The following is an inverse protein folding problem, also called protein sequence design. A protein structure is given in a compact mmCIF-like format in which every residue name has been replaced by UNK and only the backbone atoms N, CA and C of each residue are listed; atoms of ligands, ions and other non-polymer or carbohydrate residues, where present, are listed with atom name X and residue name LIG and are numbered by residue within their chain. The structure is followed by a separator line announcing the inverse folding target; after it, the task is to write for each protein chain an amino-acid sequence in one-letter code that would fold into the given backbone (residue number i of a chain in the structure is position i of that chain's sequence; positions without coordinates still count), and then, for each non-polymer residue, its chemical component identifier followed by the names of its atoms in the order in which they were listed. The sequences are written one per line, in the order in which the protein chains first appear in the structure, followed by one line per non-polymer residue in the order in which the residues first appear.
data_IF_910172645042
#
_entry.id   IF_910172645042
#
_cell.length_a   1.000
_cell.length_b   1.000
_cell.length_c   1.000
_cell.angle_alpha   90.00
_cell.angle_beta   90.00
_cell.angle_gamma   90.00
#
_symmetry.space_group_name_H-M   'P 1'
#
loop_
_entity.id
_entity.type
_entity.pdbx_description
1 polymer ?
#
# COMPACT_ATOMS: atom_id res chain seq x y z
N UNK A 1 -3.60 5.71 8.11
CA UNK A 1 -3.45 4.98 6.77
C UNK A 1 -2.58 3.60 7.48
N UNK A 2 -3.57 2.58 7.37
CA UNK A 2 -2.40 1.28 7.98
C UNK A 2 -1.24 0.75 7.19
N UNK A 3 -0.28 0.49 7.25
CA UNK A 3 1.12 0.03 6.78
C UNK A 3 1.65 -1.20 6.96
N UNK A 4 2.04 -1.61 6.52
CA UNK A 4 3.00 -2.79 6.71
C UNK A 4 4.23 -3.02 6.22
N UNK A 5 5.43 -3.54 6.93
CA UNK A 5 6.36 -4.00 6.32
C UNK A 5 6.92 -4.42 5.06
N UNK A 6 7.69 -3.54 4.12
CA UNK A 6 7.44 -3.91 3.09
C UNK A 6 8.93 -4.41 2.15
N UNK A 7 9.41 -4.58 3.10
CA UNK A 7 11.29 -5.04 2.81
C UNK A 7 11.62 -5.84 1.79
N UNK A 8 10.88 -7.08 1.87
CA UNK A 8 10.38 -8.44 1.00
C UNK A 8 9.44 -7.83 -0.22
N UNK A 9 8.74 -7.45 -0.17
CA UNK A 9 8.12 -7.20 -1.41
C UNK A 9 8.58 -6.93 -2.92
N UNK A 10 8.11 -8.15 -3.90
CA UNK A 10 9.14 -7.97 -4.72
C UNK A 10 8.79 -6.66 -5.57
N UNK A 11 7.54 -5.86 -5.41
CA UNK A 11 7.48 -4.50 -5.84
C UNK A 11 7.90 -3.34 -4.73
N UNK A 12 7.25 -2.93 -3.78
CA UNK A 12 7.34 -2.10 -3.04
C UNK A 12 8.58 -1.65 -2.49
N UNK A 13 9.30 -2.96 -2.13
CA UNK A 13 10.46 -2.37 -1.91
C UNK A 13 11.32 -1.62 -2.51
N UNK A 14 11.12 -0.96 -3.63
CA UNK A 14 11.68 -0.20 -4.39
C UNK A 14 12.08 1.41 -3.95
N UNK A 15 11.06 1.45 -3.05
CA UNK A 15 10.19 2.67 -3.50
C UNK A 15 10.93 3.15 -1.81
N UNK A 16 10.51 4.09 -1.35
CA UNK A 16 10.97 5.72 -0.37
C UNK A 16 12.79 5.38 -0.42
N UNK A 17 13.32 6.17 0.19
CA UNK A 17 14.54 6.40 0.87
C UNK A 17 15.41 5.34 0.72
N UNK A 18 16.93 5.14 0.24
CA UNK A 18 17.33 4.11 0.69
C UNK A 18 17.72 3.14 2.38
N UNK A 19 17.99 4.31 3.18
CA UNK A 19 17.98 4.44 4.74
C UNK A 19 16.87 4.20 5.39
N UNK A 20 15.40 4.41 4.66
CA UNK A 20 14.26 4.32 5.52
C UNK A 20 13.25 3.14 4.85
N UNK A 21 13.13 2.24 6.20
CA UNK A 21 12.44 1.15 6.02
C UNK A 21 10.95 1.28 5.78
N UNK A 22 11.57 0.02 4.35
CA UNK A 22 10.16 -0.13 3.83
C UNK A 22 8.75 -0.34 3.95
N UNK A 23 7.89 0.28 3.91
CA UNK A 23 6.33 0.31 4.01
C UNK A 23 5.08 0.43 3.07
N UNK A 24 4.62 -0.34 2.87
CA UNK A 24 3.17 -0.63 1.88
C UNK A 24 2.07 0.05 2.56
N UNK A 25 1.47 0.50 1.84
CA UNK A 25 -0.20 0.23 2.39
C UNK A 25 -0.49 -0.72 2.53
N UNK A 26 -1.87 -0.80 3.21
CA UNK A 26 -2.72 -2.33 2.70
C UNK A 26 -3.94 -2.12 2.30
N UNK A 27 -3.89 -2.63 0.68
CA UNK A 27 -5.42 -2.55 -0.41
C UNK A 27 -5.95 -3.59 0.16
N UNK A 28 -7.35 -3.07 0.86
CA UNK A 28 -8.35 -4.11 0.93
C UNK A 28 -8.91 -4.77 -0.32
N UNK A 29 -8.99 -6.10 -0.92
CA UNK A 29 -9.61 -6.40 -2.13
C UNK A 29 -10.71 -5.85 -2.41
N UNK A 30 -11.66 -5.88 -3.04
CA UNK A 30 -13.52 -5.65 -3.32
C UNK A 30 -14.21 -6.85 -2.41
N UNK A 31 -13.89 -8.11 -2.80
CA UNK A 31 -14.58 -8.69 -2.18
C UNK A 31 -14.59 -9.11 -0.53
N UNK A 32 -13.75 -8.46 0.19
CA UNK A 32 -13.19 -8.10 1.55
C UNK A 32 -14.02 -6.58 2.19
N UNK A 33 -14.51 -5.57 1.44
CA UNK A 33 -14.37 -4.59 2.13
C UNK A 33 -15.36 -4.94 3.20
N UNK A 34 -16.52 -5.79 2.75
CA UNK A 34 -17.78 -5.31 3.78
C UNK A 34 -17.13 -6.41 4.90
N UNK A 35 -16.58 -7.46 4.82
CA UNK A 35 -16.06 -8.04 6.08
C UNK A 35 -15.34 -7.13 6.88
N UNK A 36 -14.27 -6.42 6.21
CA UNK A 36 -12.94 -5.30 6.92
C UNK A 36 -13.84 -3.99 7.39
N UNK A 37 -14.85 -3.97 6.94
CA UNK A 37 -15.66 -2.88 8.11
C UNK A 37 -16.64 -3.16 8.98
N UNK A 38 -16.38 -4.59 9.28
CA UNK A 38 -17.26 -5.11 10.15
C UNK A 38 -16.39 -6.44 11.35
N UNK A 39 -15.28 -6.53 10.73
CA UNK A 39 -14.63 -7.52 11.92
C UNK A 39 -13.90 -6.57 13.08
N UNK A 40 -14.01 -7.55 14.13
CA UNK A 40 -13.31 -6.89 15.32
C UNK A 40 -12.04 -6.82 15.44
N UNK A 41 -11.48 -5.99 16.34
CA UNK A 41 -10.25 -5.43 16.25
C UNK A 41 -9.27 -6.48 16.18
N UNK A 42 -9.59 -7.87 17.19
CA UNK A 42 -8.84 -9.12 17.35
C UNK A 42 -8.84 -9.73 16.20
N UNK A 43 -9.22 -9.71 15.09
CA UNK A 43 -9.29 -9.98 13.90
C UNK A 43 -8.74 -9.14 12.79
N UNK A 44 -8.97 -8.32 12.90
CA UNK A 44 -8.68 -7.06 11.80
C UNK A 44 -7.53 -7.60 11.05
N UNK A 45 -6.27 -8.09 11.76
CA UNK A 45 -5.32 -8.42 11.24
C UNK A 45 -5.28 -9.44 10.41
N UNK A 46 -6.16 -10.08 10.29
CA UNK A 46 -6.34 -11.13 9.25
C UNK A 46 -6.19 -10.50 7.36
N UNK A 47 -6.59 -8.79 7.65
CA UNK A 47 -7.14 -8.50 6.24
C UNK A 47 -5.69 -7.56 5.67
N UNK A 48 -4.87 -7.91 6.28
CA UNK A 48 -3.42 -7.11 6.04
C UNK A 48 -2.77 -7.85 5.22
N UNK A 49 -2.96 -7.50 3.80
CA UNK A 49 -2.65 -8.34 2.93
C UNK A 49 -1.47 -7.56 1.98
N UNK A 50 -0.19 -8.19 1.75
CA UNK A 50 0.33 -7.23 0.74
C UNK A 50 -0.25 -6.60 -0.41
N UNK A 51 0.46 -6.12 -0.83
CA UNK A 51 -0.04 -5.19 -2.45
C UNK A 51 0.45 -6.48 -3.11
N UNK A 52 -1.10 -6.65 -3.80
CA UNK A 52 -1.40 -7.63 -4.94
C UNK A 52 -0.21 -7.07 -6.13
N UNK A 53 -0.30 -8.39 -7.14
CA UNK A 53 0.62 -7.84 -8.56
C UNK A 53 -0.69 -7.43 -9.25
N UNK A 54 -1.42 -6.46 -9.26
CA UNK A 54 -2.58 -5.68 -9.84
C UNK A 54 -2.31 -3.36 -10.31
N UNK A 55 -1.34 -3.76 -9.68
CA UNK A 55 -1.04 -2.29 -9.10
C UNK A 55 0.51 -1.78 -10.35
N UNK A 56 0.30 -1.01 -11.15
CA UNK A 56 1.49 -0.48 -12.38
C UNK A 56 1.78 1.26 -11.44
N UNK A 57 2.70 1.19 -11.56
CA UNK A 57 3.78 2.68 -11.54
C UNK A 57 4.09 3.51 -12.50
N UNK A 58 4.27 4.69 -12.33
CA UNK A 58 4.72 5.34 -13.47
C UNK A 58 6.00 6.83 -12.95
N UNK A 59 7.13 6.86 -13.35
CA UNK A 59 8.03 8.05 -12.48
C UNK A 59 7.12 9.20 -13.05
N UNK A 60 6.61 10.03 -11.80
CA UNK A 60 6.53 10.86 -11.64
C UNK A 60 7.14 12.30 -12.42
N UNK A 61 5.86 12.70 -13.58
CA UNK A 61 5.98 14.03 -14.44
C UNK A 61 6.32 15.32 -13.58
N UNK A 62 7.67 15.91 -13.55
CA UNK A 62 7.48 16.97 -12.53
C UNK A 62 6.82 18.34 -13.31
N UNK A 63 6.80 18.15 -14.78
CA UNK A 63 6.15 19.36 -15.20
C UNK A 63 4.37 19.59 -14.81
N UNK A 64 3.93 18.46 -14.60
CA UNK A 64 2.75 18.19 -14.33
C UNK A 64 2.27 18.97 -13.16
N UNK A 65 3.32 18.33 -11.76
CA UNK A 65 2.83 19.22 -10.78
C UNK A 65 3.15 21.03 -10.38
N UNK A 66 3.25 21.42 -10.72
CA UNK A 66 3.35 22.75 -10.78
C UNK A 66 2.12 23.92 -10.88
N UNK A 67 1.26 23.30 -11.79
CA UNK A 67 0.00 23.50 -12.11
C UNK A 67 -1.01 23.20 -10.86
N UNK A 68 -0.70 22.67 -9.92
CA UNK A 68 -1.81 22.26 -9.12
C UNK A 68 -1.88 23.11 -7.97
N UNK A 69 -1.00 24.21 -7.45
CA UNK A 69 -1.07 25.10 -6.54
C UNK A 69 -1.59 26.71 -6.83
#
# INVERSE_FOLDING_TARGET
MLTINSDNHPFMKQFHAPDDGKRSIIVIPEEYRKDWLNVDKENAHEYFFEMRDEFVTFPRDEEKQNVLF
#
